data_IF_627215959072
#
_entry.id   IF_627215959072
#
_cell.length_a   1.000
_cell.length_b   1.000
_cell.length_c   1.000
_cell.angle_alpha   90.00
_cell.angle_beta   90.00
_cell.angle_gamma   90.00
#
_symmetry.space_group_name_H-M   'P 1'
#
loop_
_entity.id
_entity.type
_entity.pdbx_description
1 polymer ?
#
# COMPACT_ATOMS: atom_id res chain seq x y z
N UNK A 1 20.88 -22.44 1.70
CA UNK A 1 20.53 -20.78 1.08
C UNK A 1 20.25 -20.94 -0.16
N UNK A 2 18.74 -20.26 -0.31
CA UNK A 2 17.88 -20.34 -2.06
C UNK A 2 18.29 -18.76 -2.38
N UNK A 3 18.78 -18.72 -3.41
CA UNK A 3 19.54 -17.31 -4.05
C UNK A 3 18.19 -16.85 -4.57
N UNK A 4 17.19 -17.76 -5.05
CA UNK A 4 16.00 -17.35 -5.25
C UNK A 4 15.17 -16.65 -4.07
N UNK A 5 14.79 -17.54 -3.47
CA UNK A 5 14.05 -17.49 -1.83
C UNK A 5 14.57 -15.86 -1.71
N UNK A 6 15.94 -15.79 -1.56
CA UNK A 6 16.26 -14.38 -1.58
C UNK A 6 15.92 -13.06 -2.05
N UNK A 7 15.95 -13.04 -3.58
CA UNK A 7 15.66 -12.50 -4.70
C UNK A 7 14.13 -11.88 -4.04
N UNK A 8 13.29 -13.18 -4.21
CA UNK A 8 11.82 -12.70 -3.83
C UNK A 8 11.60 -12.26 -2.97
N UNK A 9 12.16 -12.93 -1.73
CA UNK A 9 11.43 -11.97 -0.09
C UNK A 9 12.14 -10.71 -0.25
N UNK A 10 13.41 -10.33 -1.28
CA UNK A 10 13.91 -8.72 -1.67
C UNK A 10 13.14 -8.09 -1.70
N UNK A 11 11.76 -8.75 -3.40
CA UNK A 11 11.35 -7.60 -4.12
C UNK A 11 9.93 -7.72 -3.05
N UNK A 12 9.42 -9.08 -2.39
CA UNK A 12 8.18 -8.52 -1.53
C UNK A 12 8.70 -7.59 -0.51
N UNK A 13 9.64 -7.43 0.04
CA UNK A 13 10.23 -6.02 1.35
C UNK A 13 9.84 -5.34 0.52
N UNK A 14 10.73 -4.94 -0.79
CA UNK A 14 10.32 -3.47 -1.41
C UNK A 14 8.79 -2.94 -1.35
N UNK A 15 7.76 -3.78 -2.16
CA UNK A 15 6.62 -3.70 -2.75
C UNK A 15 6.00 -3.69 -0.88
N UNK A 16 6.26 -4.21 -0.13
CA UNK A 16 5.27 -3.97 1.36
C UNK A 16 5.65 -2.71 1.31
N UNK A 17 7.02 -2.28 1.63
CA UNK A 17 7.49 -0.97 1.79
C UNK A 17 6.93 0.37 1.35
N UNK A 18 7.19 -0.09 0.39
CA UNK A 18 6.15 1.40 -0.87
C UNK A 18 4.81 1.44 -0.08
N UNK A 19 4.13 0.22 -0.73
CA UNK A 19 2.77 0.28 -0.35
C UNK A 19 2.33 0.38 1.41
N UNK A 20 2.99 0.57 2.28
CA UNK A 20 3.03 1.03 3.56
C UNK A 20 3.66 2.09 3.34
N UNK A 21 4.24 2.86 2.50
CA UNK A 21 4.70 4.20 3.06
C UNK A 21 3.54 5.12 2.03
N UNK A 22 2.81 4.75 1.17
CA UNK A 22 1.29 5.19 0.75
C UNK A 22 0.38 5.00 1.77
N UNK A 23 0.06 3.64 2.44
CA UNK A 23 -1.00 3.43 3.97
C UNK A 23 -1.23 4.30 4.80
N UNK A 24 0.68 4.70 5.15
CA UNK A 24 0.98 5.10 6.50
C UNK A 24 0.63 6.98 6.12
N UNK A 25 0.97 7.51 5.11
CA UNK A 25 0.44 8.75 4.41
C UNK A 25 -0.68 9.28 5.34
N UNK A 26 -2.15 8.94 5.09
CA UNK A 26 -2.96 9.82 6.09
C UNK A 26 -2.91 9.62 7.63
N UNK A 27 -2.39 9.27 8.16
CA UNK A 27 -1.84 8.84 9.48
C UNK A 27 -0.51 9.44 10.53
N UNK A 28 0.35 9.58 9.38
CA UNK A 28 1.68 10.30 9.40
C UNK A 28 1.77 11.83 8.89
N UNK A 29 1.06 12.19 8.21
CA UNK A 29 1.17 13.66 7.58
C UNK A 29 0.42 14.75 8.32
N UNK A 30 -0.63 14.43 9.63
CA UNK A 30 -1.10 15.32 10.56
C UNK A 30 -0.23 15.55 11.76
N UNK A 31 0.95 14.40 12.18
CA UNK A 31 2.05 14.36 12.96
C UNK A 31 3.52 14.89 12.07
N UNK A 32 3.25 15.49 10.74
CA UNK A 32 3.99 16.19 10.36
C UNK A 32 5.30 14.99 10.00
N UNK A 33 5.07 13.82 9.60
CA UNK A 33 5.50 12.79 8.91
C UNK A 33 5.43 12.12 8.08
N UNK A 34 6.12 11.87 7.34
CA UNK A 34 5.88 11.14 5.57
C UNK A 34 7.02 10.17 5.43
N UNK A 35 6.66 8.96 4.70
CA UNK A 35 7.29 7.88 4.55
C UNK A 35 7.37 7.75 2.94
N UNK A 36 7.01 9.12 2.08
CA UNK A 36 6.98 9.14 0.73
C UNK A 36 8.30 9.47 0.36
N UNK A 37 8.76 8.57 -0.75
CA UNK A 37 10.21 9.28 -1.48
C UNK A 37 9.90 10.74 -1.95
N UNK A 38 11.38 11.03 -1.38
CA UNK A 38 11.28 12.96 -1.70
C UNK A 38 11.67 13.34 -2.89
N UNK A 39 12.50 12.21 -3.41
CA UNK A 39 12.78 12.54 -4.87
C UNK A 39 11.59 12.18 -6.03
N UNK A 40 10.48 11.41 -5.59
CA UNK A 40 9.27 11.32 -6.40
C UNK A 40 8.48 12.81 -6.10
N UNK A 41 8.30 13.04 -4.67
CA UNK A 41 7.66 13.96 -4.60
C UNK A 41 8.10 15.23 -5.18
N UNK A 42 9.50 15.54 -5.66
CA UNK A 42 10.00 16.68 -6.19
C UNK A 42 9.84 16.51 -7.58
N UNK A 43 9.92 15.50 -7.66
CA UNK A 43 9.62 15.67 -9.84
C UNK A 43 8.43 15.77 -9.98
N UNK A 44 7.85 15.44 -9.19
CA UNK A 44 5.92 16.09 -9.15
C UNK A 44 5.91 17.85 -8.27
N UNK A 45 6.46 18.00 -7.71
CA UNK A 45 6.49 19.86 -7.23
C UNK A 45 6.24 19.14 -6.51
N UNK A 46 5.52 18.65 -5.29
CA UNK A 46 5.14 18.43 -4.17
C UNK A 46 6.04 18.90 -3.00
N UNK A 47 5.76 19.83 -2.34
CA UNK A 47 6.56 20.19 -1.30
C UNK A 47 5.58 18.82 0.28
N UNK A 48 7.25 18.72 1.11
CA UNK A 48 6.56 17.72 2.49
C UNK A 48 5.63 18.58 3.17
N UNK A 49 5.20 19.92 2.85
CA UNK A 49 4.41 21.10 3.70
C UNK A 49 3.12 20.84 3.07
N UNK A 50 2.74 20.30 1.62
CA UNK A 50 1.64 20.49 1.16
C UNK A 50 1.24 18.53 1.51
N UNK A 51 2.47 17.93 1.61
CA UNK A 51 1.51 16.54 2.06
C UNK A 51 1.22 16.65 3.72
N UNK A 52 1.91 17.44 4.69
CA UNK A 52 1.28 17.42 5.97
C UNK A 52 -0.29 18.22 5.92
N UNK A 53 -0.20 19.27 5.08
CA UNK A 53 -1.70 19.97 5.02
C UNK A 53 -2.47 18.85 4.82
N UNK A 54 -2.29 18.05 3.15
CA UNK A 54 -3.42 17.02 2.93
C UNK A 54 -4.22 17.48 1.96
N UNK A 55 -5.46 16.71 2.42
CA UNK A 55 -6.83 17.96 1.92
C UNK A 55 -7.06 19.40 2.23
N UNK A 56 -5.92 19.89 2.98
CA UNK A 56 -6.34 21.76 2.97
C UNK A 56 -4.92 22.25 2.09
N UNK A 57 -4.21 21.56 1.90
CA UNK A 57 -3.32 21.87 0.45
C UNK A 57 -3.47 22.38 -0.85
N UNK A 58 -5.03 22.19 -1.56
CA UNK A 58 -6.29 22.80 -2.30
C UNK A 58 -5.78 21.30 -3.34
N UNK A 59 -6.40 21.36 -4.17
CA UNK A 59 -7.15 20.95 -5.57
C UNK A 59 -5.47 20.40 -6.38
N UNK A 60 -4.86 21.33 -6.68
CA UNK A 60 -3.50 20.99 -7.60
C UNK A 60 -2.63 20.16 -6.30
N UNK A 61 -2.40 20.23 -5.46
CA UNK A 61 -1.76 19.65 -3.98
C UNK A 61 -1.99 18.01 -4.30
N UNK A 62 -3.66 18.26 -4.01
CA UNK A 62 -4.00 16.51 -3.92
C UNK A 62 -3.89 15.65 -5.42
N UNK A 63 -3.93 16.45 -6.55
CA UNK A 63 -3.38 15.99 -7.70
C UNK A 63 -2.48 15.44 -7.98
N UNK A 64 -1.20 16.57 -7.40
CA UNK A 64 0.05 15.69 -7.53
C UNK A 64 0.38 14.62 -6.51
N UNK A 65 -0.21 15.00 -5.31
CA UNK A 65 0.06 13.69 -4.59
C UNK A 65 -0.68 12.44 -5.37
N UNK A 66 -1.85 12.51 -6.14
CA UNK A 66 -2.17 11.26 -6.47
C UNK A 66 -1.24 10.61 -7.29
N UNK A 67 -0.35 11.46 -8.13
CA UNK A 67 0.50 11.38 -9.60
C UNK A 67 1.42 10.68 -8.67
N UNK A 68 1.98 11.35 -7.78
CA UNK A 68 3.03 10.71 -6.54
C UNK A 68 2.65 9.28 -6.15
N UNK A 69 1.41 9.22 -5.31
CA UNK A 69 0.79 7.92 -5.44
C UNK A 69 0.59 6.70 -6.40
N UNK A 70 0.50 7.04 -7.42
CA UNK A 70 0.45 6.47 -8.53
C UNK A 70 2.07 6.05 -9.29
N UNK A 71 2.53 6.95 -8.73
CA UNK A 71 4.00 6.71 -9.66
C UNK A 71 5.00 5.56 -8.52
N UNK A 72 4.52 5.80 -7.28
CA UNK A 72 4.94 4.56 -5.92
C UNK A 72 3.79 3.34 -6.61
N UNK A 73 3.10 3.66 -6.73
CA UNK A 73 2.49 2.24 -6.76
C UNK A 73 2.29 1.39 -7.82
N UNK A 74 3.26 1.90 -8.83
CA UNK A 74 3.62 1.55 -9.70
C UNK A 74 4.51 0.67 -9.61
N UNK A 75 5.63 1.23 -8.78
CA UNK A 75 7.15 0.84 -8.30
C UNK A 75 7.12 -0.90 -7.85
N UNK A 76 5.88 -0.38 -6.94
CA UNK A 76 5.52 -1.62 -5.23
C UNK A 76 4.46 -2.63 -6.78
N UNK A 77 3.84 -2.32 -7.58
CA UNK A 77 3.35 -3.55 -8.60
C UNK A 77 4.68 -4.32 -9.05
N UNK A 78 5.42 -3.50 -9.80
CA UNK A 78 6.36 -3.78 -10.44
C UNK A 78 7.34 -4.96 -10.09
N UNK A 79 7.35 -4.75 -8.40
CA UNK A 79 8.28 -5.70 -7.72
C UNK A 79 7.13 -6.99 -6.91
N UNK A 80 5.61 -6.70 -7.32
CA UNK A 80 5.02 -7.91 -6.55
C UNK A 80 4.85 -8.64 -7.74
N UNK A 81 5.32 -8.42 -9.18
CA UNK A 81 4.65 -9.13 -10.17
C UNK A 81 6.34 -9.74 -10.45
N UNK A 82 7.57 -9.49 -10.19
CA UNK A 82 8.35 -10.10 -10.08
C UNK A 82 8.86 -11.36 -8.97
N UNK A 83 8.50 -10.52 -7.54
CA UNK A 83 8.07 -11.12 -6.48
C UNK A 83 7.26 -12.69 -7.11
N UNK A 84 6.29 -12.51 -7.62
CA UNK A 84 5.26 -13.85 -8.53
C UNK A 84 5.79 -14.81 -9.34
N UNK A 85 6.72 -14.28 -10.38
CA UNK A 85 7.58 -15.08 -11.05
C UNK A 85 8.34 -15.78 -10.65
N UNK A 86 9.60 -15.41 -9.85
CA UNK A 86 10.41 -15.80 -8.64
C UNK A 86 9.48 -16.93 -7.56
N UNK A 87 8.54 -16.83 -7.68
CA UNK A 87 7.84 -17.61 -6.32
C UNK A 87 6.73 -18.68 -6.92
N UNK A 88 6.70 -18.45 -8.59
CA UNK A 88 6.25 -19.94 -9.04
C UNK A 88 7.36 -20.79 -9.08
N UNK A 89 8.83 -20.79 -9.13
CA UNK A 89 10.09 -21.78 -9.14
C UNK A 89 10.06 -22.23 -7.50
N UNK A 90 9.46 -21.62 -6.54
CA UNK A 90 9.30 -21.93 -5.13
C UNK A 90 8.82 -22.99 -4.59
N UNK A 91 9.37 -23.99 -3.96
CA UNK A 91 8.76 -24.83 -3.14
C UNK A 91 7.62 -24.24 -2.16
N UNK A 92 6.04 -24.95 -1.77
CA UNK A 92 5.00 -24.39 -0.93
C UNK A 92 5.66 -23.69 0.24
N UNK A 93 6.03 -24.69 0.94
CA UNK A 93 6.70 -23.61 2.57
C UNK A 93 7.27 -22.29 2.29
N UNK A 94 8.15 -22.23 0.89
CA UNK A 94 8.98 -21.15 1.16
C UNK A 94 7.86 -19.57 0.21
N UNK A 95 6.80 -20.33 -0.49
CA UNK A 95 5.74 -18.95 -0.91
C UNK A 95 4.90 -18.81 0.16
N UNK A 96 4.94 -19.33 1.23
CA UNK A 96 4.13 -19.04 2.41
C UNK A 96 4.45 -17.56 2.85
N UNK A 97 5.88 -17.81 2.94
CA UNK A 97 6.58 -16.68 3.29
C UNK A 97 6.53 -15.49 3.11
N UNK A 98 5.68 -15.44 1.77
CA UNK A 98 5.40 -14.08 0.42
C UNK A 98 3.99 -13.81 0.79
N UNK A 99 3.58 -14.44 2.05
CA UNK A 99 2.19 -14.05 2.17
C UNK A 99 1.91 -12.10 2.57
N UNK A 100 3.03 -11.49 2.94
CA UNK A 100 2.70 -10.25 3.13
C UNK A 100 2.87 -9.42 1.60
N UNK A 101 3.14 -9.99 0.75
CA UNK A 101 3.03 -9.32 -1.01
C UNK A 101 1.08 -9.61 -1.40
N UNK A 102 0.44 -10.55 -0.24
CA UNK A 102 -0.85 -10.71 -0.86
C UNK A 102 -1.54 -9.01 -0.34
N UNK A 103 -1.33 -9.08 1.14
CA UNK A 103 -1.39 -7.40 1.83
C UNK A 103 -1.13 -6.39 0.78
N UNK A 104 0.28 -6.30 0.50
CA UNK A 104 0.50 -5.17 -0.54
C UNK A 104 -0.74 -4.51 -1.83
N UNK A 105 -0.72 -6.23 -2.27
CA UNK A 105 -1.28 -6.22 -3.71
C UNK A 105 -3.03 -5.72 -3.29
N UNK A 106 -3.77 -6.17 -2.45
CA UNK A 106 -5.22 -5.79 -2.40
C UNK A 106 -5.05 -4.17 -1.44
N UNK A 107 -4.44 -3.33 -1.01
CA UNK A 107 -3.87 -2.24 -1.16
C UNK A 107 -3.30 -1.90 -1.74
N UNK A 108 -2.75 -1.76 -2.71
CA UNK A 108 -2.74 -1.34 -4.48
C UNK A 108 -3.86 -1.60 -5.01
N UNK A 109 -4.83 -2.46 -5.06
CA UNK A 109 -5.60 -2.66 -5.81
C UNK A 109 -6.87 -1.48 -5.20
N UNK A 110 -7.32 -1.45 -4.03
CA UNK A 110 -8.17 -0.32 -3.40
C UNK A 110 -7.46 1.03 -3.93
N UNK A 111 -6.42 1.38 -3.55
CA UNK A 111 -5.93 2.51 -4.03
C UNK A 111 -5.99 2.87 -5.45
N UNK A 112 -5.99 1.86 -6.63
CA UNK A 112 -6.15 1.82 -7.84
C UNK A 112 -7.60 2.03 -8.15
N UNK A 113 -9.02 1.65 -7.22
CA UNK A 113 -10.10 1.86 -7.21
C UNK A 113 -10.19 2.89 -6.54
N UNK A 114 -9.44 3.86 -5.21
CA UNK A 114 -9.46 4.91 -5.45
C UNK A 114 -9.18 6.25 -6.11
N UNK A 115 -8.82 5.61 -7.28
CA UNK A 115 -8.16 6.58 -7.97
C UNK A 115 -6.83 7.35 -7.53
N UNK A 116 -5.99 6.48 -7.11
CA UNK A 116 -5.07 7.48 -6.04
C UNK A 116 -4.89 8.00 -5.23
N UNK A 117 -6.51 8.50 -4.52
CA UNK A 117 -6.45 9.33 -3.94
C UNK A 117 -6.21 8.45 -2.05
N UNK A 118 -5.04 9.04 -1.54
CA UNK A 118 -4.99 8.55 -0.32
C UNK A 118 -5.68 8.70 0.91
N UNK A 119 -6.55 9.95 0.90
CA UNK A 119 -7.25 10.39 1.95
C UNK A 119 -8.88 9.64 1.79
N UNK A 120 -9.33 9.00 0.46
CA UNK A 120 -10.01 8.62 0.41
C UNK A 120 -10.73 7.66 1.43
N UNK A 121 -12.07 7.83 1.80
CA UNK A 121 -12.65 7.30 2.90
C UNK A 121 -12.71 5.58 2.98
N UNK A 122 -12.77 5.37 1.51
CA UNK A 122 -12.84 3.84 1.15
C UNK A 122 -11.47 3.06 1.85
N UNK A 123 -9.99 3.78 1.85
CA UNK A 123 -8.95 3.19 2.64
C UNK A 123 -9.11 3.08 4.21
N UNK A 124 -9.77 4.14 4.46
CA UNK A 124 -10.18 4.24 6.28
C UNK A 124 -10.94 3.10 6.03
N UNK A 125 -11.62 2.79 5.70
CA UNK A 125 -13.37 1.88 5.81
C UNK A 125 -12.51 0.10 6.43
N UNK A 126 -11.60 0.01 6.76
CA UNK A 126 -11.25 -0.90 7.21
C UNK A 126 -10.90 -1.09 8.81
N UNK A 127 -11.15 0.20 9.33
CA UNK A 127 -10.71 0.65 10.26
C UNK A 127 -11.86 1.04 11.33
N UNK A 128 -13.49 1.29 10.51
CA UNK A 128 -14.39 1.59 11.37
C UNK A 128 -16.04 0.95 10.61
N UNK A 129 -15.90 -0.08 9.70
CA UNK A 129 -16.98 -0.79 9.52
C UNK A 129 -17.53 -1.73 10.42
N UNK A 130 -18.55 -0.55 11.00
CA UNK A 130 -19.31 -1.79 12.56
C UNK A 130 -19.89 -3.16 11.59
N UNK A 131 -20.26 -2.04 9.97
CA UNK A 131 -20.82 -3.68 9.73
C UNK A 131 -20.06 -5.10 8.76
N UNK A 132 -18.72 -4.87 8.95
CA UNK A 132 -17.44 -5.42 8.64
C UNK A 132 -16.99 -6.48 9.87
N UNK A 133 -17.09 -6.05 10.99
CA UNK A 133 -17.56 -6.25 12.36
C UNK A 133 -18.27 -6.71 13.25
N UNK A 134 -19.60 -6.80 12.68
CA UNK A 134 -20.90 -7.39 12.92
C UNK A 134 -20.47 -8.50 12.33
N UNK A 135 -19.96 -8.75 10.36
CA UNK A 135 -20.23 -9.66 9.81
C UNK A 135 -18.90 -10.60 10.43
N UNK A 136 -17.97 -10.41 10.60
CA UNK A 136 -16.89 -11.47 11.51
C UNK A 136 -17.53 -12.26 12.75
N UNK A 137 -18.02 -11.06 13.55
CA UNK A 137 -18.34 -11.30 14.83
C UNK A 137 -19.95 -12.69 14.63
N UNK A 138 -20.59 -12.54 13.27
CA UNK A 138 -21.35 -13.60 12.91
C UNK A 138 -21.00 -14.90 12.71
N UNK A 139 -19.74 -15.07 11.69
CA UNK A 139 -19.21 -16.21 11.17
C UNK A 139 -18.70 -16.25 12.27
N UNK A 140 -17.97 -15.67 13.18
CA UNK A 140 -17.05 -16.18 14.54
C UNK A 140 -18.24 -16.94 14.96
N UNK A 141 -19.34 -16.95 15.49
CA UNK A 141 -20.56 -17.10 16.13
C UNK A 141 -21.18 -18.81 15.22
N UNK A 142 -21.32 -18.66 14.09
CA UNK A 142 -21.85 -19.84 13.29
C UNK A 142 -20.65 -20.99 12.92
N UNK A 143 -19.67 -20.62 12.84
CA UNK A 143 -18.44 -21.42 12.82
C UNK A 143 -18.34 -21.57 10.91
N UNK A 144 -18.44 -20.73 10.16
CA UNK A 144 -18.65 -21.02 8.95
C UNK A 144 -18.03 -19.81 8.35
N UNK A 145 -16.31 -20.62 7.76
CA UNK A 145 -15.67 -18.87 7.02
C UNK A 145 -16.85 -18.76 5.71
#
# INVERSE_FOLDING_TARGET
RDSQADHAASHVGKAAGLALALRATPVLAPKRRTFIPADVAARHGLSAEDIYRGERAGERAAEALADVALEVATAAKQHLDHARELASALPEPARRALLPAVSADAHLQALEAANFDLYHSALTCSQGDVRGQARMWWHRLRGTL
#
